data_IF_631739385935
#
_entry.id   IF_631739385935
#
_cell.length_a   1.000
_cell.length_b   1.000
_cell.length_c   1.000
_cell.angle_alpha   90.00
_cell.angle_beta   90.00
_cell.angle_gamma   90.00
#
_symmetry.space_group_name_H-M   'P 1'
#
loop_
_entity.id
_entity.type
_entity.pdbx_description
1 polymer ?
#
# COMPACT_ATOMS: atom_id res chain seq x y z
N UNK A 1 2.41 5.40 -27.66
CA UNK A 1 3.76 5.19 -27.30
C UNK A 1 4.46 3.92 -27.19
N UNK A 2 3.53 3.06 -27.68
CA UNK A 2 4.46 1.25 -27.50
C UNK A 2 5.64 1.80 -28.58
N UNK A 3 6.46 0.88 -28.17
CA UNK A 3 7.56 0.29 -28.40
C UNK A 3 9.12 1.41 -27.93
N UNK A 4 8.96 2.53 -27.10
CA UNK A 4 9.66 3.52 -26.98
C UNK A 4 10.57 3.54 -25.83
N UNK A 5 9.48 2.71 -24.64
CA UNK A 5 10.11 2.42 -23.43
C UNK A 5 11.71 1.92 -23.64
N UNK A 6 11.65 1.09 -24.64
CA UNK A 6 13.48 0.27 -24.94
C UNK A 6 14.49 1.02 -25.00
N UNK A 7 14.24 2.35 -25.28
CA UNK A 7 15.39 3.73 -25.49
C UNK A 7 15.53 4.15 -23.83
N UNK A 8 14.70 4.19 -23.25
CA UNK A 8 15.03 4.70 -21.76
C UNK A 8 15.02 3.44 -20.69
N UNK A 9 14.91 2.55 -20.75
CA UNK A 9 14.52 1.31 -20.10
C UNK A 9 15.81 0.38 -19.52
N UNK A 10 15.83 1.02 -18.05
CA UNK A 10 17.49 1.06 -16.97
C UNK A 10 17.98 -0.53 -17.25
N UNK A 11 16.69 -1.17 -17.28
CA UNK A 11 16.86 -3.13 -17.12
C UNK A 11 16.96 -3.90 -18.40
N UNK A 12 17.37 -2.67 -19.69
CA UNK A 12 17.45 -4.13 -20.87
C UNK A 12 19.37 -4.10 -20.65
N UNK A 13 19.28 -5.47 -20.81
CA UNK A 13 20.96 -5.61 -21.10
C UNK A 13 21.92 -5.31 -21.71
N UNK A 14 21.28 -4.42 -22.86
CA UNK A 14 21.58 -3.83 -24.31
C UNK A 14 21.52 -2.21 -24.13
N UNK A 15 22.73 -2.05 -24.11
CA UNK A 15 22.90 -0.42 -24.06
C UNK A 15 22.41 0.37 -25.44
N UNK A 16 21.11 0.61 -26.03
CA UNK A 16 21.01 1.60 -26.93
C UNK A 16 21.78 2.39 -27.26
N UNK A 17 22.40 2.54 -28.24
CA UNK A 17 23.57 3.94 -28.94
C UNK A 17 22.16 5.11 -28.71
N UNK A 18 23.03 6.45 -28.19
CA UNK A 18 22.55 7.21 -28.55
C UNK A 18 22.17 7.70 -29.94
N UNK A 19 20.66 7.91 -30.23
CA UNK A 19 20.29 8.05 -31.34
C UNK A 19 21.03 9.37 -32.56
N UNK A 20 20.71 9.93 -31.77
CA UNK A 20 21.94 11.26 -32.83
C UNK A 20 23.18 10.14 -33.78
N UNK A 21 23.97 9.97 -32.78
CA UNK A 21 25.25 9.53 -33.33
C UNK A 21 24.68 8.49 -34.36
N UNK A 22 23.51 7.70 -34.77
CA UNK A 22 23.14 6.99 -35.51
C UNK A 22 22.86 7.63 -37.33
N UNK A 23 22.72 8.98 -37.44
CA UNK A 23 22.38 9.61 -38.44
C UNK A 23 22.92 9.09 -39.64
N UNK A 24 22.07 8.47 -40.69
CA UNK A 24 22.61 8.29 -42.23
C UNK A 24 23.48 9.18 -42.57
N UNK A 25 24.32 8.39 -43.20
CA UNK A 25 25.38 9.77 -44.11
C UNK A 25 24.60 9.60 -45.42
N UNK A 26 24.83 11.10 -45.87
CA UNK A 26 24.59 11.37 -46.99
C UNK A 26 24.42 11.04 -48.10
N UNK A 27 23.52 10.49 -49.02
CA UNK A 27 24.32 9.85 -49.96
C UNK A 27 25.24 10.67 -51.12
N UNK A 28 26.52 9.44 -51.68
CA UNK A 28 27.11 10.26 -52.57
C UNK A 28 26.35 11.25 -53.62
N UNK A 29 27.10 12.10 -54.20
CA UNK A 29 26.72 13.46 -55.36
C UNK A 29 26.93 12.34 -56.84
N UNK A 30 25.93 12.97 -57.55
CA UNK A 30 26.22 12.55 -59.06
C UNK A 30 27.61 12.73 -59.67
N UNK A 31 27.90 13.82 -59.42
CA UNK A 31 29.56 13.81 -60.26
C UNK A 31 30.47 12.68 -59.02
N UNK A 32 30.42 12.86 -57.57
CA UNK A 32 31.10 11.67 -57.11
C UNK A 32 31.06 9.92 -57.16
N UNK A 33 29.84 10.10 -58.27
CA UNK A 33 29.76 8.70 -58.70
C UNK A 33 30.21 8.77 -60.17
N UNK A 34 30.43 10.36 -60.76
CA UNK A 34 30.45 9.35 -61.47
C UNK A 34 32.37 9.53 -62.17
N UNK A 35 32.95 10.32 -61.18
CA UNK A 35 34.63 10.37 -60.70
C UNK A 35 34.71 8.54 -60.37
N UNK A 36 34.15 8.45 -59.34
CA UNK A 36 33.61 6.29 -59.19
C UNK A 36 34.19 5.78 -60.20
N UNK A 37 33.01 6.23 -61.15
CA UNK A 37 32.96 5.46 -62.29
C UNK A 37 34.41 5.30 -63.54
N UNK A 38 34.50 6.95 -63.37
CA UNK A 38 35.49 7.01 -64.18
C UNK A 38 36.93 6.24 -64.06
N UNK A 39 37.10 6.39 -62.89
CA UNK A 39 38.22 5.61 -61.62
C UNK A 39 38.23 3.95 -61.82
N UNK A 40 37.06 3.44 -61.90
CA UNK A 40 36.75 1.90 -62.36
C UNK A 40 36.77 1.67 -63.92
N UNK A 41 36.41 2.47 -64.77
CA UNK A 41 36.94 2.27 -65.91
C UNK A 41 38.63 2.60 -66.47
N UNK A 42 39.16 3.43 -65.79
CA UNK A 42 40.30 3.83 -66.24
C UNK A 42 41.60 2.63 -65.30
N UNK A 43 40.74 2.22 -63.99
CA UNK A 43 41.58 0.72 -64.05
C UNK A 43 40.93 -0.60 -64.45
N UNK A 44 39.93 -0.51 -65.08
CA UNK A 44 39.89 -1.34 -66.34
C UNK A 44 40.65 -1.17 -67.22
N UNK A 45 41.17 0.04 -68.10
CA UNK A 45 42.04 0.08 -68.99
C UNK A 45 43.87 -0.24 -68.69
N UNK A 46 43.61 0.14 -67.63
CA UNK A 46 45.16 -0.05 -67.29
C UNK A 46 45.37 -1.56 -66.36
N UNK A 47 44.71 -2.57 -66.16
CA UNK A 47 44.29 -4.22 -66.13
C UNK A 47 45.10 -4.66 -67.44
N UNK A 48 44.06 -3.85 -68.37
CA UNK A 48 43.95 -4.38 -69.96
C UNK A 48 45.60 -4.13 -70.20
N UNK A 49 45.96 -3.08 -69.79
CA UNK A 49 47.42 -2.50 -70.51
C UNK A 49 48.21 -3.25 -69.60
N UNK A 50 48.55 -3.82 -68.54
CA UNK A 50 49.25 -4.96 -68.08
C UNK A 50 48.65 -6.02 -68.35
N UNK A 51 47.98 -6.70 -69.14
CA UNK A 51 47.56 -8.21 -69.28
C UNK A 51 48.94 -8.56 -70.58
N UNK A 52 49.04 -9.78 -70.04
CA UNK A 52 50.42 -10.33 -71.26
C UNK A 52 49.59 -10.57 -72.43
N UNK A 53 50.59 -9.88 -73.79
CA UNK A 53 50.34 -10.12 -75.04
C UNK A 53 49.40 -11.35 -75.53
N UNK A 54 49.80 -12.35 -75.32
CA UNK A 54 49.33 -14.15 -75.46
C UNK A 54 47.86 -13.72 -75.30
N UNK A 55 47.06 -13.54 -74.23
CA UNK A 55 45.83 -13.45 -73.49
C UNK A 55 45.11 -11.85 -73.27
N UNK A 56 45.98 -10.82 -74.12
CA UNK A 56 45.23 -9.21 -74.50
C UNK A 56 44.47 -10.17 -75.41
N UNK A 57 42.85 -9.38 -74.68
CA UNK A 57 41.49 -9.14 -76.22
C UNK A 57 41.82 -8.27 -76.44
N UNK A 58 40.36 -7.37 -77.45
CA UNK A 58 40.27 -5.86 -77.79
C UNK A 58 40.55 -4.91 -76.69
N UNK A 59 40.66 -3.91 -77.04
CA UNK A 59 41.14 -2.60 -75.73
C UNK A 59 39.36 -2.57 -75.38
N UNK A 60 39.02 -2.56 -74.29
CA UNK A 60 37.95 -1.79 -73.93
C UNK A 60 37.56 -0.24 -74.21
N UNK A 61 36.90 0.00 -75.26
CA UNK A 61 36.16 1.28 -75.81
C UNK A 61 35.35 2.24 -74.92
N UNK A 62 35.84 2.34 -73.43
CA UNK A 62 35.28 3.04 -72.41
C UNK A 62 35.24 4.69 -72.59
N UNK A 63 34.62 5.44 -72.99
CA UNK A 63 34.30 6.76 -73.17
C UNK A 63 34.43 7.38 -71.62
N UNK A 64 34.07 8.51 -71.41
CA UNK A 64 33.67 9.35 -70.18
C UNK A 64 32.56 8.62 -69.40
N UNK A 65 32.50 8.54 -67.97
CA UNK A 65 31.08 8.26 -67.35
C UNK A 65 30.02 9.47 -67.05
N UNK A 66 29.24 9.30 -67.60
CA UNK A 66 28.13 10.67 -67.89
C UNK A 66 27.11 10.17 -66.86
N UNK A 67 26.29 10.92 -66.72
CA UNK A 67 24.75 11.02 -65.81
C UNK A 67 24.17 9.62 -66.09
N UNK A 68 24.11 9.29 -67.46
CA UNK A 68 23.14 7.77 -67.54
C UNK A 68 23.76 6.71 -67.42
N UNK A 69 25.01 6.68 -67.14
CA UNK A 69 25.77 5.72 -66.80
C UNK A 69 25.57 5.46 -64.55
N UNK A 70 25.43 6.24 -64.11
CA UNK A 70 25.36 6.56 -62.81
C UNK A 70 24.01 6.65 -61.92
N UNK A 71 22.94 6.75 -63.08
CA UNK A 71 21.84 7.45 -62.83
C UNK A 71 20.38 6.22 -61.72
N UNK A 72 20.54 5.29 -62.05
CA UNK A 72 20.13 4.07 -61.56
C UNK A 72 21.15 3.90 -60.15
N UNK A 73 22.06 3.31 -60.03
CA UNK A 73 22.76 4.12 -58.22
C UNK A 73 22.60 4.62 -57.64
N UNK A 74 22.72 6.30 -58.50
CA UNK A 74 22.07 7.57 -57.56
C UNK A 74 20.90 6.75 -57.39
N UNK A 75 20.05 6.72 -57.73
CA UNK A 75 18.21 6.44 -57.25
C UNK A 75 18.12 5.53 -56.64
N UNK A 76 19.17 4.03 -56.56
CA UNK A 76 19.31 3.38 -55.68
C UNK A 76 19.52 3.63 -54.07
N UNK A 77 20.38 4.36 -54.17
CA UNK A 77 21.30 4.53 -52.80
C UNK A 77 20.49 6.02 -52.48
N UNK A 78 19.78 7.06 -53.00
CA UNK A 78 19.82 8.10 -52.36
C UNK A 78 17.93 7.39 -52.25
N UNK A 79 17.32 6.55 -53.00
CA UNK A 79 16.01 5.68 -51.87
C UNK A 79 16.31 5.12 -50.79
N UNK A 80 17.68 4.57 -50.65
CA UNK A 80 17.83 3.67 -49.24
C UNK A 80 18.43 4.88 -48.14
N UNK A 81 19.07 5.55 -48.60
CA UNK A 81 18.77 7.08 -47.47
C UNK A 81 17.87 7.64 -47.06
N UNK A 82 16.59 7.79 -48.12
CA UNK A 82 15.27 8.52 -47.46
C UNK A 82 15.06 7.24 -46.39
N UNK A 83 15.08 5.95 -46.99
CA UNK A 83 14.18 5.00 -46.24
C UNK A 83 14.86 4.84 -44.91
N UNK A 84 16.47 5.22 -44.74
CA UNK A 84 16.97 4.89 -43.50
C UNK A 84 16.91 6.46 -42.25
N UNK A 85 17.00 7.62 -43.10
CA UNK A 85 16.62 9.13 -42.65
C UNK A 85 15.42 8.76 -41.72
N UNK A 86 13.97 8.82 -42.89
CA UNK A 86 12.81 8.48 -42.01
C UNK A 86 12.91 7.57 -40.95
N UNK A 87 13.50 6.27 -41.22
CA UNK A 87 13.31 5.83 -39.95
C UNK A 87 14.36 6.52 -38.71
N UNK A 88 15.29 6.76 -39.09
CA UNK A 88 15.87 7.15 -37.98
C UNK A 88 15.45 8.92 -37.54
N UNK A 89 14.76 9.66 -38.06
CA UNK A 89 14.03 10.59 -37.81
C UNK A 89 13.22 10.84 -37.12
N UNK A 90 12.11 9.37 -37.55
CA UNK A 90 11.02 8.83 -36.27
C UNK A 90 11.47 8.27 -35.43
N UNK A 91 12.95 8.02 -34.53
CA UNK A 91 13.20 7.25 -33.87
C UNK A 91 13.97 8.33 -33.26
N UNK A 92 14.57 9.16 -33.60
CA UNK A 92 15.05 10.28 -32.96
C UNK A 92 14.15 11.20 -32.43
N UNK A 93 12.99 11.53 -32.88
CA UNK A 93 12.03 12.34 -32.47
C UNK A 93 11.34 11.99 -31.09
N UNK A 94 11.44 10.73 -30.95
CA UNK A 94 10.86 10.30 -29.71
C UNK A 94 11.76 10.04 -28.71
N UNK A 95 13.06 10.15 -28.96
CA UNK A 95 14.26 10.16 -28.37
C UNK A 95 14.22 11.55 -27.86
N UNK A 96 14.27 11.91 -28.38
CA UNK A 96 14.20 14.01 -28.00
C UNK A 96 13.39 14.33 -27.32
N UNK A 97 11.99 13.42 -27.34
CA UNK A 97 10.89 14.04 -26.80
C UNK A 97 11.22 13.54 -25.30
N UNK A 98 11.66 12.33 -25.06
CA UNK A 98 12.15 11.71 -23.73
C UNK A 98 13.25 12.62 -23.07
N UNK A 99 14.09 12.51 -23.87
CA UNK A 99 15.21 13.62 -23.23
C UNK A 99 14.63 14.90 -22.68
N UNK A 100 14.07 15.65 -23.80
CA UNK A 100 13.36 16.92 -22.91
C UNK A 100 12.45 16.40 -22.15
N UNK A 101 11.40 15.71 -21.85
CA UNK A 101 11.11 15.21 -20.70
C UNK A 101 11.68 14.59 -19.40
N UNK A 102 12.72 14.06 -19.18
CA UNK A 102 13.85 14.31 -18.30
C UNK A 102 14.23 15.39 -17.96
N UNK A 103 14.89 16.23 -18.74
CA UNK A 103 15.24 17.61 -18.56
C UNK A 103 14.19 18.26 -17.99
N UNK A 104 13.17 18.41 -18.20
CA UNK A 104 11.94 18.87 -17.50
C UNK A 104 11.83 18.70 -16.24
N UNK A 105 11.49 17.44 -16.06
CA UNK A 105 11.19 16.55 -14.89
C UNK A 105 12.03 16.72 -13.37
N UNK A 106 13.45 16.00 -14.24
CA UNK A 106 14.36 15.76 -13.17
C UNK A 106 15.08 17.29 -12.53
N UNK A 107 15.40 17.78 -11.46
CA UNK A 107 15.93 18.82 -11.00
C UNK A 107 17.32 19.13 -11.44
N UNK A 108 18.05 20.24 -12.24
CA UNK A 108 18.99 20.78 -12.85
C UNK A 108 20.49 20.05 -12.32
N UNK A 109 20.36 20.26 -10.56
CA UNK A 109 21.33 19.78 -9.74
C UNK A 109 21.56 18.48 -9.56
N UNK A 110 20.73 17.98 -9.96
CA UNK A 110 20.97 16.21 -9.86
C UNK A 110 20.97 15.78 -11.35
N UNK A 111 20.28 16.00 -12.48
CA UNK A 111 20.82 15.84 -13.44
C UNK A 111 21.91 15.87 -14.63
N UNK A 112 22.66 17.30 -14.11
CA UNK A 112 23.99 17.99 -14.85
C UNK A 112 25.24 17.01 -14.48
N UNK A 113 25.62 16.68 -13.14
CA UNK A 113 26.51 15.96 -13.01
C UNK A 113 26.63 14.52 -13.84
N UNK A 114 25.82 13.82 -13.54
CA UNK A 114 25.56 12.82 -14.53
C UNK A 114 26.14 12.78 -15.63
N UNK A 115 25.17 14.14 -16.67
CA UNK A 115 25.16 14.18 -17.72
C UNK A 115 26.59 14.97 -18.18
N UNK A 116 27.54 15.31 -17.65
CA UNK A 116 28.84 15.93 -17.64
C UNK A 116 29.46 14.46 -17.77
N UNK A 117 29.40 13.88 -16.81
CA UNK A 117 30.01 12.56 -16.41
C UNK A 117 30.04 11.63 -17.74
N UNK A 118 28.88 11.49 -17.76
CA UNK A 118 28.33 10.09 -19.15
C UNK A 118 29.00 10.58 -20.31
N UNK A 119 28.83 12.11 -20.97
CA UNK A 119 29.40 12.70 -21.96
C UNK A 119 31.00 12.28 -21.97
N UNK A 120 31.41 12.67 -21.17
CA UNK A 120 33.49 12.59 -21.02
C UNK A 120 33.67 11.58 -21.08
N UNK A 121 32.83 10.72 -20.49
CA UNK A 121 33.12 8.86 -20.90
C UNK A 121 32.43 8.59 -21.97
N UNK A 122 31.96 9.30 -23.11
CA UNK A 122 31.23 8.85 -24.47
C UNK A 122 30.21 7.41 -24.21
N UNK A 123 30.08 7.53 -23.03
CA UNK A 123 28.95 6.48 -22.91
C UNK A 123 27.42 7.50 -23.09
N UNK A 124 27.37 8.50 -23.17
CA UNK A 124 26.22 9.09 -23.26
C UNK A 124 24.73 8.50 -24.10
N UNK A 125 23.85 8.24 -23.07
CA UNK A 125 22.51 7.60 -23.66
C UNK A 125 21.41 8.04 -22.98
N UNK A 126 20.21 8.00 -23.25
CA UNK A 126 19.29 8.21 -22.27
C UNK A 126 19.17 7.34 -21.12
N UNK A 127 19.69 5.84 -21.79
CA UNK A 127 19.21 4.79 -21.06
C UNK A 127 20.40 4.33 -19.74
N UNK A 128 21.57 5.12 -19.86
CA UNK A 128 22.83 5.37 -19.25
C UNK A 128 22.01 6.25 -18.00
N UNK A 129 22.19 7.55 -18.20
CA UNK A 129 21.40 8.56 -18.13
C UNK A 129 20.85 8.34 -17.10
N UNK A 130 19.70 7.19 -17.60
CA UNK A 130 18.24 7.39 -16.12
C UNK A 130 18.99 5.89 -15.37
N UNK A 131 19.81 5.12 -15.75
CA UNK A 131 20.04 4.24 -15.06
C UNK A 131 21.26 4.95 -13.58
N UNK A 132 22.27 5.65 -14.15
CA UNK A 132 22.99 6.30 -13.10
C UNK A 132 22.10 7.71 -12.28
N UNK A 133 21.27 7.71 -12.59
CA UNK A 133 20.56 8.49 -11.69
C UNK A 133 19.44 7.93 -10.74
N UNK A 134 19.17 6.83 -11.11
CA UNK A 134 18.52 5.40 -10.26
C UNK A 134 19.44 4.67 -9.05
N UNK A 135 21.03 4.65 -9.71
CA UNK A 135 21.83 3.95 -8.63
C UNK A 135 22.58 4.59 -8.00
N UNK A 136 22.05 6.21 -7.90
CA UNK A 136 22.52 7.09 -6.99
C UNK A 136 21.25 8.14 -5.90
N UNK A 137 20.05 7.63 -6.89
CA UNK A 137 19.07 8.55 -6.09
C UNK A 137 17.90 7.26 -6.13
N UNK A 138 17.41 6.12 -6.53
CA UNK A 138 17.02 5.26 -5.80
C UNK A 138 17.18 4.84 -4.48
N UNK A 139 16.19 5.09 -3.65
CA UNK A 139 16.22 4.48 -2.42
C UNK A 139 16.71 2.80 -2.82
N UNK A 140 17.79 2.86 -2.13
CA UNK A 140 18.33 1.12 -1.90
C UNK A 140 16.97 0.13 -1.49
N UNK A 141 17.39 -0.81 -2.59
CA UNK A 141 15.95 -1.76 -1.75
C UNK A 141 16.25 -2.06 -0.40
N UNK A 142 17.19 -1.98 -0.22
CA UNK A 142 17.49 -2.33 1.40
C UNK A 142 17.09 -1.21 2.33
N UNK A 143 17.75 -0.05 1.89
CA UNK A 143 16.78 1.51 2.78
C UNK A 143 15.17 1.54 2.70
N UNK A 144 14.77 1.07 1.48
CA UNK A 144 13.35 0.91 1.64
C UNK A 144 12.34 0.20 2.42
N UNK A 145 13.90 -1.03 2.45
CA UNK A 145 12.45 -2.46 3.30
C UNK A 145 12.84 -2.10 4.99
N UNK A 146 14.01 -1.33 4.94
CA UNK A 146 14.76 -1.19 6.54
C UNK A 146 12.97 0.16 7.21
N UNK A 147 13.24 1.06 5.86
CA UNK A 147 11.85 2.11 6.09
C UNK A 147 10.52 1.20 6.17
N UNK A 148 9.89 0.42 5.70
CA UNK A 148 8.97 -0.29 5.58
C UNK A 148 8.77 -1.50 6.37
N UNK A 149 9.89 -1.82 7.28
CA UNK A 149 10.07 -2.63 8.89
C UNK A 149 9.84 -1.44 9.55
N UNK A 150 10.44 -0.29 9.74
CA UNK A 150 10.15 0.85 10.77
C UNK A 150 9.10 1.32 10.98
N UNK A 151 8.25 1.29 9.84
CA UNK A 151 6.35 2.05 9.77
C UNK A 151 6.22 1.32 10.22
N UNK A 152 6.24 -0.59 9.93
CA UNK A 152 5.64 -1.55 10.88
C UNK A 152 5.61 -1.70 12.28
N UNK A 153 6.58 -1.60 12.64
CA UNK A 153 6.69 -1.45 14.03
C UNK A 153 6.46 -0.29 14.84
N UNK A 154 6.48 0.56 13.99
CA UNK A 154 5.89 2.31 14.64
C UNK A 154 4.23 1.93 14.56
N UNK A 155 3.39 1.25 14.01
CA UNK A 155 2.49 1.22 13.59
C UNK A 155 1.86 0.03 14.94
N UNK A 156 2.79 -0.80 14.87
CA UNK A 156 2.66 -2.30 16.31
C UNK A 156 2.04 -1.46 18.00
N UNK A 157 3.46 -0.92 17.60
CA UNK A 157 3.84 0.30 19.19
C UNK A 157 2.93 1.41 19.37
N UNK A 158 1.95 2.08 18.28
CA UNK A 158 0.99 2.77 18.07
C UNK A 158 -0.37 1.66 19.31
N UNK A 159 -0.29 0.58 18.43
CA UNK A 159 -1.45 -0.11 18.72
C UNK A 159 -1.17 -0.71 20.19
N UNK A 160 -0.07 -0.85 20.82
CA UNK A 160 0.66 -1.69 21.89
C UNK A 160 0.43 -0.50 23.32
N UNK A 161 0.62 0.90 22.90
CA UNK A 161 0.25 1.83 23.37
C UNK A 161 -1.11 2.11 24.01
N UNK A 162 -2.08 2.22 23.04
CA UNK A 162 -3.38 2.06 22.92
C UNK A 162 -3.90 3.24 22.66
N UNK A 163 -3.55 4.17 22.50
CA UNK A 163 -3.18 5.78 22.36
C UNK A 163 -4.50 5.90 20.46
N UNK A 164 -4.48 4.92 20.00
CA UNK A 164 -5.31 5.03 18.39
C UNK A 164 -6.63 4.30 18.64
N UNK A 165 -7.64 4.06 18.20
CA UNK A 165 -8.91 3.67 17.99
C UNK A 165 -8.36 2.12 17.13
N UNK A 166 -9.37 1.07 17.30
CA UNK A 166 -9.41 -0.21 16.67
C UNK A 166 -9.31 -0.14 15.29
N UNK A 167 -10.01 0.84 15.22
CA UNK A 167 -10.96 0.79 13.77
C UNK A 167 -9.61 0.84 12.66
N UNK A 168 -9.27 2.55 13.21
CA UNK A 168 -8.15 3.32 12.57
C UNK A 168 -6.57 2.48 13.03
N UNK A 169 -6.24 1.77 13.88
CA UNK A 169 -5.53 1.05 13.88
C UNK A 169 -4.96 -0.13 13.07
N UNK A 170 -6.28 -0.67 12.38
CA UNK A 170 -6.10 -1.55 11.76
C UNK A 170 -6.09 -1.01 10.70
N UNK A 171 -6.83 -0.49 9.70
CA UNK A 171 -6.66 0.59 8.22
C UNK A 171 -5.56 0.58 8.15
N UNK A 172 -4.57 1.59 9.28
CA UNK A 172 -3.17 1.92 8.67
C UNK A 172 -2.00 0.72 8.99
N UNK A 173 -2.17 -0.44 9.59
CA UNK A 173 -1.96 -1.67 9.51
C UNK A 173 -1.64 -2.53 8.15
N UNK A 174 -3.12 -2.41 7.75
CA UNK A 174 -3.43 -2.81 6.43
C UNK A 174 -2.48 -2.05 5.19
N UNK A 175 -2.48 -0.93 5.34
CA UNK A 175 -1.83 -0.32 4.20
C UNK A 175 -0.03 -0.60 4.36
N UNK A 176 0.10 -0.71 5.99
CA UNK A 176 1.79 -0.80 5.55
C UNK A 176 1.85 -2.08 5.51
N UNK A 177 0.96 -2.99 5.61
CA UNK A 177 1.35 -4.20 5.38
C UNK A 177 1.48 -4.77 3.92
N UNK A 178 0.04 -3.89 3.29
CA UNK A 178 -0.11 -3.86 1.65
C UNK A 178 1.51 -3.52 0.85
N UNK A 179 2.45 -2.57 1.51
CA UNK A 179 3.42 -2.04 1.67
C UNK A 179 4.93 -3.03 1.36
N UNK A 180 4.21 -3.76 2.44
CA UNK A 180 5.36 -5.11 2.50
C UNK A 180 5.30 -6.36 1.88
N UNK A 181 4.18 -6.67 1.56
CA UNK A 181 3.73 -7.75 0.64
C UNK A 181 4.10 -7.26 -0.74
N UNK A 182 4.07 -6.18 -1.12
CA UNK A 182 4.65 -5.57 -2.52
C UNK A 182 5.97 -5.80 -2.72
N UNK A 183 6.90 -5.81 -2.18
CA UNK A 183 8.50 -6.45 -2.25
C UNK A 183 8.68 -7.37 -2.69
N UNK A 184 10.17 -7.68 -3.24
CA UNK A 184 10.34 -8.79 -3.55
C UNK A 184 12.27 -8.80 -3.13
N UNK A 185 12.46 -10.09 -2.45
CA UNK A 185 11.70 -11.13 -1.62
C UNK A 185 10.81 -10.33 -0.19
N UNK A 186 9.91 -11.10 0.07
CA UNK A 186 8.95 -10.39 0.76
C UNK A 186 9.55 -10.69 2.58
N UNK A 187 9.44 -9.34 3.26
CA UNK A 187 9.77 -9.07 4.11
C UNK A 187 9.02 -10.75 5.44
N UNK A 188 9.81 -11.79 5.89
CA UNK A 188 9.40 -12.58 6.42
C UNK A 188 9.15 -11.89 7.97
N UNK A 189 9.87 -10.67 8.68
CA UNK A 189 9.43 -10.00 10.05
C UNK A 189 8.13 -9.34 9.58
N UNK A 190 7.38 -9.38 8.11
CA UNK A 190 5.96 -8.74 8.27
C UNK A 190 4.61 -9.84 7.92
N UNK A 191 5.03 -10.84 7.15
CA UNK A 191 4.27 -12.20 6.95
C UNK A 191 4.50 -13.23 7.22
N UNK A 192 5.34 -13.49 8.24
CA UNK A 192 5.37 -14.89 8.92
C UNK A 192 4.80 -15.05 10.46
N UNK A 193 5.18 -16.66 10.68
CA UNK A 193 4.25 -16.86 11.90
C UNK A 193 4.97 -15.67 13.04
N UNK A 194 5.73 -15.35 12.99
CA UNK A 194 6.07 -14.12 14.13
C UNK A 194 5.49 -13.16 13.85
N UNK A 195 5.13 -12.60 13.06
CA UNK A 195 4.19 -11.73 12.42
C UNK A 195 3.17 -11.37 12.99
N UNK A 196 2.19 -12.79 12.61
CA UNK A 196 0.79 -13.28 13.11
C UNK A 196 0.84 -13.16 15.23
N UNK A 197 1.76 -13.52 15.52
CA UNK A 197 2.11 -13.80 17.16
C UNK A 197 2.37 -11.86 17.64
N UNK A 198 3.11 -11.15 17.17
CA UNK A 198 3.03 -9.64 17.61
C UNK A 198 1.62 -8.87 17.09
N UNK A 199 1.22 -9.31 15.95
CA UNK A 199 -0.24 -8.39 15.60
C UNK A 199 -0.92 -9.24 16.64
N UNK A 200 -1.68 -10.11 16.77
CA UNK A 200 -2.32 -10.87 17.97
C UNK A 200 -1.85 -10.29 19.50
N UNK A 201 -0.75 -10.02 20.03
CA UNK A 201 -0.03 -9.57 20.71
C UNK A 201 -0.43 -8.37 20.80
N UNK A 202 -0.39 -7.43 20.03
CA UNK A 202 -0.61 -5.86 20.12
C UNK A 202 -2.00 -5.89 20.70
N UNK A 203 -3.37 -6.58 19.92
CA UNK A 203 -4.72 -6.71 20.06
C UNK A 203 -4.95 -6.88 21.00
N UNK A 204 -4.33 -8.12 22.07
CA UNK A 204 -4.34 -8.76 22.95
C UNK A 204 -4.28 -7.66 24.73
N UNK A 205 -3.02 -6.90 24.03
CA UNK A 205 -2.51 -6.01 25.18
C UNK A 205 -3.37 -4.73 25.41
N UNK A 206 -3.98 -4.02 24.27
CA UNK A 206 -4.51 -2.69 24.75
C UNK A 206 -5.75 -2.42 23.77
N UNK A 207 -5.98 -3.63 22.53
CA UNK A 207 -7.23 -3.05 21.39
C UNK A 207 -8.38 -3.76 22.14
N UNK A 208 -8.31 -5.21 21.67
CA UNK A 208 -9.28 -5.91 22.24
C UNK A 208 -8.68 -7.20 23.25
N UNK A 209 -8.86 -7.39 24.14
CA UNK A 209 -8.29 -7.99 25.35
C UNK A 209 -8.41 -9.94 25.04
N UNK A 210 -9.93 -9.54 24.92
CA UNK A 210 -10.27 -10.90 25.24
C UNK A 210 -10.59 -11.77 23.95
N UNK A 211 -10.78 -11.00 22.51
CA UNK A 211 -11.02 -11.56 21.38
C UNK A 211 -9.11 -11.51 20.80
N UNK A 212 -7.87 -11.19 21.60
CA UNK A 212 -6.70 -11.09 21.28
C UNK A 212 -6.34 -12.11 21.92
N UNK A 213 -6.63 -12.72 23.17
CA UNK A 213 -5.86 -13.45 24.18
C UNK A 213 -6.06 -14.75 23.60
N UNK A 214 -7.82 -14.65 23.04
CA UNK A 214 -8.46 -16.37 22.39
C UNK A 214 -7.51 -16.76 21.46
N UNK A 215 -7.40 -15.51 20.29
CA UNK A 215 -6.91 -16.08 19.15
C UNK A 215 -5.22 -16.37 19.32
N UNK A 216 -4.41 -15.94 20.25
CA UNK A 216 -3.01 -15.89 20.65
C UNK A 216 -2.90 -17.38 20.96
N UNK A 217 -3.97 -17.81 22.04
CA UNK A 217 -3.49 -18.71 22.27
C UNK A 217 -3.87 -20.27 21.46
N UNK A 218 -4.84 -20.26 20.49
CA UNK A 218 -4.82 -20.86 19.47
C UNK A 218 -3.35 -21.00 18.54
N UNK A 219 -2.69 -19.64 18.17
CA UNK A 219 -1.69 -19.78 17.51
C UNK A 219 -0.72 -20.05 18.32
N UNK A 220 -0.30 -20.04 19.41
CA UNK A 220 0.75 -20.36 20.38
C UNK A 220 0.39 -22.03 20.33
N UNK A 221 -0.73 -22.55 20.58
CA UNK A 221 -0.76 -24.09 20.88
C UNK A 221 -0.33 -24.52 19.30
N UNK A 222 -1.04 -24.11 18.52
CA UNK A 222 -0.74 -24.83 16.81
C UNK A 222 0.47 -24.73 16.98
N UNK A 223 1.23 -23.56 17.20
CA UNK A 223 2.89 -23.68 16.49
C UNK A 223 3.53 -24.61 17.53
N UNK A 224 3.29 -24.96 18.78
CA UNK A 224 3.60 -25.37 20.04
C UNK A 224 3.54 -27.23 19.45
N UNK A 225 2.42 -27.55 19.17
CA UNK A 225 2.28 -28.87 18.31
C UNK A 225 2.79 -29.34 16.84
N UNK A 226 3.59 -28.66 16.11
CA UNK A 226 4.02 -28.65 15.03
C UNK A 226 2.80 -28.30 13.91
N UNK A 227 1.71 -27.73 14.13
CA UNK A 227 1.01 -27.63 13.24
C UNK A 227 0.80 -26.34 13.19
N UNK A 228 1.89 -25.90 12.32
CA UNK A 228 1.95 -24.51 11.63
C UNK A 228 1.60 -24.21 10.40
N UNK A 229 1.20 -25.31 9.38
CA UNK A 229 0.44 -25.59 8.01
C UNK A 229 -0.82 -25.41 8.54
N UNK A 230 -1.66 -25.51 9.49
CA UNK A 230 -2.58 -25.06 9.75
C UNK A 230 -2.82 -23.58 10.13
N UNK A 231 -2.36 -22.59 10.62
CA UNK A 231 -2.71 -21.18 10.51
C UNK A 231 -2.93 -20.74 9.41
N UNK A 232 -4.19 -19.85 9.82
CA UNK A 232 -4.28 -18.98 9.17
C UNK A 232 -3.45 -18.13 8.66
N UNK A 233 -3.27 -17.04 7.40
CA UNK A 233 -2.88 -16.26 6.96
C UNK A 233 -2.37 -15.04 7.86
N UNK A 234 -1.63 -13.73 8.42
CA UNK A 234 -1.83 -12.78 8.94
C UNK A 234 -3.21 -11.89 8.79
N UNK A 235 -3.27 -11.74 7.04
CA UNK A 235 -4.05 -11.25 6.81
C UNK A 235 -5.57 -11.80 6.83
N UNK A 236 -5.84 -12.88 7.20
CA UNK A 236 -7.18 -13.61 7.11
C UNK A 236 -7.47 -13.24 8.84
N UNK A 237 -6.39 -13.17 9.69
CA UNK A 237 -6.62 -12.71 11.37
C UNK A 237 -6.76 -11.25 10.64
N UNK A 238 -6.48 -10.71 10.21
CA UNK A 238 -6.96 -8.98 10.30
C UNK A 238 -7.97 -9.00 9.93
N UNK A 239 -8.65 -9.59 8.65
CA UNK A 239 -10.07 -9.62 8.49
C UNK A 239 -10.63 -9.84 9.30
N UNK A 240 -10.40 -11.35 10.07
CA UNK A 240 -11.18 -11.72 11.30
C UNK A 240 -11.53 -10.66 12.32
N UNK A 241 -10.56 -9.57 12.81
CA UNK A 241 -10.45 -8.51 13.79
C UNK A 241 -11.32 -7.27 13.15
N UNK A 242 -11.07 -7.33 11.82
CA UNK A 242 -11.73 -6.24 11.45
C UNK A 242 -13.06 -6.45 11.36
N UNK A 243 -13.94 -7.68 10.95
CA UNK A 243 -15.31 -8.33 11.20
C UNK A 243 -15.44 -8.15 12.49
N UNK A 244 -14.92 -8.74 13.29
CA UNK A 244 -15.18 -8.67 14.89
C UNK A 244 -15.50 -6.88 15.60
N UNK A 245 -14.51 -5.87 15.09
CA UNK A 245 -14.54 -4.53 15.12
C UNK A 245 -16.22 -4.18 14.66
N UNK A 246 -16.61 -4.58 13.58
CA UNK A 246 -17.61 -3.86 12.42
C UNK A 246 -19.01 -4.58 13.46
N UNK A 247 -18.93 -5.84 13.65
CA UNK A 247 -19.66 -6.71 14.62
C UNK A 247 -19.79 -5.82 15.92
N UNK A 248 -18.78 -5.46 16.31
CA UNK A 248 -19.12 -5.07 18.10
C UNK A 248 -19.91 -3.39 17.82
N UNK A 249 -19.88 -2.53 16.45
CA UNK A 249 -20.30 -1.62 16.57
C UNK A 249 -21.65 -1.72 16.29
N UNK A 250 -22.42 -3.29 16.28
CA UNK A 250 -23.64 -3.85 16.93
C UNK A 250 -23.69 -4.31 18.23
N UNK A 251 -22.92 -3.74 18.98
CA UNK A 251 -23.39 -4.09 20.87
C UNK A 251 -23.56 -5.70 20.85
N UNK A 252 -22.48 -6.64 20.85
CA UNK A 252 -23.16 -7.78 21.59
C UNK A 252 -21.97 -7.67 23.17
N UNK A 253 -22.97 -7.38 23.62
CA UNK A 253 -24.00 -7.97 24.30
C UNK A 253 -23.55 -9.43 24.80
N UNK A 254 -21.84 -9.49 25.34
CA UNK A 254 -21.39 -10.81 25.58
C UNK A 254 -20.83 -10.50 26.98
N UNK A 255 -21.99 -10.50 27.86
CA UNK A 255 -21.92 -10.46 29.39
C UNK A 255 -23.18 -11.35 29.05
N UNK A 256 -24.10 -11.99 28.43
CA UNK A 256 -25.28 -12.78 28.60
C UNK A 256 -25.01 -13.87 28.97
N UNK A 257 -24.88 -13.89 30.63
CA UNK A 257 -25.49 -14.69 31.43
C UNK A 257 -26.35 -14.05 32.57
N UNK A 258 -27.82 -14.05 32.39
CA UNK A 258 -28.59 -13.31 32.81
C UNK A 258 -29.40 -12.22 33.00
N UNK A 259 -30.30 -11.91 31.58
CA UNK A 259 -31.29 -11.32 32.09
C UNK A 259 -31.39 -10.78 30.10
N UNK A 260 -32.72 -11.19 29.85
CA UNK A 260 -33.17 -10.76 28.72
C UNK A 260 -34.16 -9.46 29.57
N UNK A 261 -34.43 -8.36 29.01
CA UNK A 261 -34.82 -7.07 29.55
C UNK A 261 -35.84 -6.56 28.20
N UNK A 262 -36.96 -6.91 27.99
CA UNK A 262 -37.08 -6.35 26.89
C UNK A 262 -37.84 -4.40 27.04
N UNK A 263 -37.86 -4.13 25.70
CA UNK A 263 -38.19 -2.78 25.47
C UNK A 263 -39.19 -1.78 26.41
N UNK A 264 -38.42 -0.68 27.13
CA UNK A 264 -39.09 0.48 27.74
C UNK A 264 -40.37 0.00 28.88
N UNK A 265 -39.35 0.30 29.99
CA UNK A 265 -40.41 0.53 30.84
C UNK A 265 -40.48 1.61 31.66
N UNK A 266 -41.45 2.90 31.42
CA UNK A 266 -41.45 3.65 31.92
C UNK A 266 -41.53 3.94 33.51
N UNK A 267 -40.04 4.90 34.07
CA UNK A 267 -40.54 4.83 35.71
C UNK A 267 -41.81 6.28 36.01
N UNK A 268 -42.46 5.13 36.95
CA UNK A 268 -43.49 6.02 37.46
C UNK A 268 -43.33 7.95 38.00
N UNK A 269 -41.67 7.94 38.16
CA UNK A 269 -40.85 8.82 38.59
C UNK A 269 -40.98 9.64 37.93
N UNK A 270 -41.04 9.11 36.28
CA UNK A 270 -40.92 10.37 35.16
C UNK A 270 -39.82 10.79 34.45
N UNK A 271 -38.10 10.30 35.52
CA UNK A 271 -37.20 10.19 35.04
C UNK A 271 -36.93 9.34 34.42
N UNK A 272 -35.85 10.14 32.78
CA UNK A 272 -35.29 8.66 32.30
C UNK A 272 -33.84 8.05 32.68
N UNK A 273 -34.25 6.90 33.17
CA UNK A 273 -32.90 6.12 33.64
C UNK A 273 -32.53 5.25 32.71
N UNK A 274 -31.23 4.96 33.01
CA UNK A 274 -30.63 3.73 32.17
C UNK A 274 -30.73 2.19 33.46
N UNK A 275 -31.43 2.17 34.44
CA UNK A 275 -31.63 1.69 35.17
C UNK A 275 -33.11 0.97 35.22
N UNK A 276 -33.53 -0.07 36.37
CA UNK A 276 -34.83 -0.72 36.03
C UNK A 276 -35.86 -0.02 37.33
N UNK A 277 -37.07 0.36 37.36
CA UNK A 277 -37.89 1.27 37.84
C UNK A 277 -37.58 0.49 39.15
N UNK A 278 -37.39 -0.97 39.19
CA UNK A 278 -37.24 -1.65 41.00
C UNK A 278 -36.19 -1.17 41.45
N UNK A 279 -34.96 -0.42 41.15
CA UNK A 279 -33.59 0.27 41.47
C UNK A 279 -34.14 1.86 41.79
N UNK A 280 -35.51 2.34 41.57
CA UNK A 280 -35.45 3.81 41.52
C UNK A 280 -35.78 3.99 42.73
N UNK A 281 -34.85 5.25 43.61
CA UNK A 281 -34.37 5.24 44.85
C UNK A 281 -35.77 6.48 45.26
N UNK A 282 -36.54 7.15 44.39
CA UNK A 282 -37.58 7.90 44.40
C UNK A 282 -38.82 6.97 44.40
N UNK A 283 -38.81 5.94 43.77
CA UNK A 283 -40.34 5.44 43.61
C UNK A 283 -40.16 4.56 44.77
N UNK A 284 -38.86 4.08 45.20
CA UNK A 284 -38.92 3.12 46.63
C UNK A 284 -39.40 3.68 47.96
N UNK A 285 -38.77 5.31 47.88
CA UNK A 285 -39.43 6.42 48.73
C UNK A 285 -40.54 6.77 49.00
N UNK A 286 -41.24 6.92 47.60
CA UNK A 286 -42.46 7.39 47.30
C UNK A 286 -43.87 6.12 48.02
N UNK A 287 -43.04 4.76 47.85
CA UNK A 287 -43.92 3.70 47.92
C UNK A 287 -43.81 3.22 49.08
N UNK A 288 -42.45 3.26 49.74
CA UNK A 288 -42.18 2.35 50.80
C UNK A 288 -41.87 3.49 52.07
N UNK A 289 -41.55 4.28 51.89
CA UNK A 289 -40.94 5.21 52.79
C UNK A 289 -39.89 5.20 53.16
N UNK A 290 -38.77 3.94 52.82
CA UNK A 290 -37.58 4.16 52.96
C UNK A 290 -36.71 5.07 51.96
N UNK A 291 -35.92 5.57 52.34
CA UNK A 291 -34.70 6.80 52.36
C UNK A 291 -33.22 5.97 52.20
N UNK A 292 -33.39 5.07 51.48
CA UNK A 292 -31.87 4.48 50.79
C UNK A 292 -30.12 5.64 51.05
N UNK A 293 -30.48 7.05 50.60
CA UNK A 293 -29.70 7.36 49.96
C UNK A 293 -29.35 9.21 50.67
N UNK A 294 -30.68 9.28 51.70
CA UNK A 294 -31.07 10.92 52.37
C UNK A 294 -31.75 11.74 51.34
N UNK A 295 -32.36 10.89 49.93
CA UNK A 295 -32.93 11.95 49.14
C UNK A 295 -34.02 13.45 50.01
N UNK A 296 -33.89 14.46 49.67
CA UNK A 296 -34.19 15.42 50.51
C UNK A 296 -35.25 15.76 48.88
N UNK A 297 -37.39 15.62 48.99
CA UNK A 297 -38.01 15.71 47.99
C UNK A 297 -39.06 16.51 48.75
N UNK A 298 -39.83 17.24 48.38
CA UNK A 298 -40.61 17.89 48.21
C UNK A 298 -41.76 17.05 48.30
N UNK A 299 -42.93 16.73 49.71
CA UNK A 299 -44.14 16.12 49.63
C UNK A 299 -45.03 16.28 48.49
N UNK A 300 -45.63 17.15 47.50
CA UNK A 300 -46.07 17.09 46.70
C UNK A 300 -45.11 16.49 45.40
N UNK A 301 -44.45 16.12 45.23
CA UNK A 301 -43.55 15.36 44.44
C UNK A 301 -43.63 14.08 44.81
N UNK A 302 -43.52 13.35 45.75
CA UNK A 302 -43.62 12.49 46.10
C UNK A 302 -45.44 11.52 46.48
N UNK A 303 -46.13 12.34 46.38
CA UNK A 303 -48.05 12.29 46.12
C UNK A 303 -48.31 12.23 44.66
N UNK A 304 -47.37 12.74 43.92
CA UNK A 304 -47.57 12.94 42.35
C UNK A 304 -47.26 11.18 42.34
N UNK A 305 -45.81 11.38 42.28
CA UNK A 305 -45.45 9.45 42.00
C UNK A 305 -46.13 8.64 42.93
N UNK A 306 -47.19 8.72 44.32
CA UNK A 306 -48.00 7.59 44.15
C UNK A 306 -48.84 8.02 43.30
N UNK A 307 -49.71 8.85 43.27
CA UNK A 307 -50.77 8.79 42.37
C UNK A 307 -50.51 8.44 40.98
N UNK A 308 -49.66 8.39 40.44
CA UNK A 308 -49.32 7.63 39.23
C UNK A 308 -49.06 5.97 39.33
N UNK A 309 -47.94 5.75 40.41
CA UNK A 309 -47.92 4.28 40.56
C UNK A 309 -49.12 3.90 40.65
N UNK A 310 -50.06 4.63 41.42
CA UNK A 310 -51.41 3.75 42.05
C UNK A 310 -52.39 2.99 40.92
N UNK A 311 -51.85 4.00 39.40
CA UNK A 311 -52.17 3.49 38.35
C UNK A 311 -52.37 2.16 37.52
N UNK A 312 -53.46 1.42 37.06
CA UNK A 312 -53.59 0.14 36.74
C UNK A 312 -52.67 -0.20 35.60
N UNK A 313 -51.76 0.71 34.82
CA UNK A 313 -50.91 0.34 34.66
C UNK A 313 -49.64 0.07 34.67
N UNK A 314 -49.30 0.64 35.89
CA UNK A 314 -48.39 -0.40 36.93
C UNK A 314 -48.38 -1.74 37.89
N UNK A 315 -49.43 -2.23 37.92
CA UNK A 315 -50.02 -3.21 38.63
C UNK A 315 -48.51 -4.26 38.65
N UNK A 316 -48.14 -4.85 37.43
CA UNK A 316 -47.16 -5.94 37.13
C UNK A 316 -46.18 -5.48 37.84
N UNK A 317 -45.38 -4.21 37.78
CA UNK A 317 -44.72 -3.37 38.76
C UNK A 317 -44.74 -3.25 40.18
N UNK A 318 -46.42 -3.15 40.53
CA UNK A 318 -46.07 -3.26 42.38
C UNK A 318 -45.82 -4.80 43.01
N UNK A 319 -46.93 -5.81 41.98
CA UNK A 319 -46.55 -7.10 42.35
C UNK A 319 -44.57 -7.73 42.41
N UNK A 320 -44.17 -6.87 41.38
CA UNK A 320 -42.78 -7.40 41.08
C UNK A 320 -42.01 -6.50 42.15
N UNK A 321 -42.32 -5.37 42.93
CA UNK A 321 -41.57 -4.70 43.91
C UNK A 321 -42.00 -5.45 45.40
N UNK A 322 -43.16 -5.50 45.48
CA UNK A 322 -43.53 -5.94 46.38
C UNK A 322 -42.99 -6.94 47.41
N UNK A 323 -42.67 -8.32 46.36
CA UNK A 323 -42.05 -9.12 46.45
C UNK A 323 -40.45 -8.90 46.94
N UNK A 324 -39.88 -7.96 45.55
CA UNK A 324 -38.41 -7.51 45.56
C UNK A 324 -38.15 -6.80 47.24
N UNK A 325 -38.72 -5.89 47.78
CA UNK A 325 -38.25 -5.05 48.98
C UNK A 325 -39.08 -5.65 49.90
N UNK A 326 -40.10 -6.61 50.15
CA UNK A 326 -40.40 -7.41 51.29
C UNK A 326 -39.31 -8.26 51.71
N UNK A 327 -38.44 -9.05 50.69
CA UNK A 327 -37.18 -9.78 50.76
C UNK A 327 -36.10 -9.09 51.46
N UNK A 328 -36.15 -8.08 50.58
CA UNK A 328 -34.73 -7.27 51.58
C UNK A 328 -34.79 -6.48 52.56
N UNK A 329 -36.55 -6.76 53.47
CA UNK A 329 -36.59 -5.73 54.44
C UNK A 329 -36.29 -6.78 55.63
N UNK A 330 -36.00 -8.02 55.53
CA UNK A 330 -35.30 -9.16 56.87
C UNK A 330 -33.65 -8.96 56.75
N UNK A 331 -33.01 -8.36 55.79
CA UNK A 331 -31.85 -8.60 55.90
C UNK A 331 -31.00 -7.19 56.93
N UNK A 332 -31.47 -6.71 57.64
CA UNK A 332 -30.86 -5.65 58.57
C UNK A 332 -30.84 -6.09 59.88
N UNK A 333 -30.23 -6.89 60.11
CA UNK A 333 -28.98 -7.38 61.57
C UNK A 333 -28.20 -8.07 61.08
N UNK A 334 -27.34 -7.95 61.10
CA UNK A 334 -25.71 -8.41 61.45
C UNK A 334 -24.57 -8.53 60.84
N UNK A 335 -23.42 -8.06 61.13
CA UNK A 335 -22.11 -8.49 61.63
C UNK A 335 -20.86 -8.00 60.34
N UNK A 336 -20.65 -6.72 60.71
CA UNK A 336 -19.37 -6.29 59.58
C UNK A 336 -18.33 -7.42 60.10
N UNK A 337 -17.96 -8.27 58.92
CA UNK A 337 -17.18 -9.20 59.26
C UNK A 337 -16.08 -8.54 58.57
N UNK A 338 -14.78 -8.34 59.85
CA UNK A 338 -13.54 -7.77 59.36
C UNK A 338 -12.72 -8.62 58.30
N UNK A 339 -11.97 -7.87 57.26
CA UNK A 339 -10.82 -8.78 56.08
C UNK A 339 -9.59 -9.04 57.43
N UNK A 340 -9.25 -10.12 56.43
CA UNK A 340 -7.86 -10.95 57.65
C UNK A 340 -6.64 -10.24 56.65
N UNK A 341 -5.76 -9.30 56.95
CA UNK A 341 -4.64 -8.94 56.24
C UNK A 341 -4.49 -7.49 55.94
N UNK A 342 -4.06 -7.15 57.57
CA UNK A 342 -2.99 -6.12 57.79
C UNK A 342 -1.96 -6.63 58.83
N UNK A 343 -0.76 -6.33 58.45
CA UNK A 343 0.28 -6.54 59.49
C UNK A 343 0.38 -5.03 59.84
N UNK A 344 1.06 -4.69 60.66
CA UNK A 344 1.28 -4.00 61.67
C UNK A 344 2.72 -3.14 61.48
N UNK A 345 3.23 -2.14 61.15
CA UNK A 345 4.30 -1.65 61.63
C UNK A 345 3.92 -0.77 62.58
#
# INVERSE_FOLDING_TARGET
MKGVWKLADPYSKETQPHIPFLEPPAPPTIDDLIVRENERRDNLIKEWEEAPLATRGDRPMLGGASFQDVKEEFAYRSREYFGKEARWSALNSKYQYMLEWVNQTVPKELLQPHKTRLIKEEEFSLQTLVRSLRDQYAEDDESTREHVRDEYRRILNEGAAGTIEPQQWIRNWELVHSKAVALEPELQDVVGSLAIKDFLRVIAQRLDPAWGSRHLGLVVDAISMGEASKLKSLRDYAKMFEGHLQQGGAREGVFATLNELPKGKVCPCMRTHSWQPSSCDLLRLASTGQNPRNLTVSEPKLQAIRERFSMPSYEKLKASLELLWKENGASTSEGRSKYPGSVAA
#
